data_IF_736941390799
#
_entry.id   IF_736941390799
#
_cell.length_a   1.000
_cell.length_b   1.000
_cell.length_c   1.000
_cell.angle_alpha   90.00
_cell.angle_beta   90.00
_cell.angle_gamma   90.00
#
_symmetry.space_group_name_H-M   'P 1'
#
loop_
_entity.id
_entity.type
_entity.pdbx_description
1 polymer ?
#
# COMPACT_ATOMS: atom_id res chain seq x y z
N UNK A 1 -14.31 0.65 30.00
CA UNK A 1 -12.31 0.46 29.75
C UNK A 1 -11.75 0.87 28.86
N UNK A 2 -11.16 1.48 28.69
CA UNK A 2 -10.42 2.44 27.01
C UNK A 2 -10.40 1.68 25.93
N UNK A 3 -10.14 -0.21 25.80
CA UNK A 3 -10.33 -0.97 25.29
C UNK A 3 -11.55 -0.79 24.31
N UNK A 4 -12.61 -1.14 25.48
CA UNK A 4 -14.31 -1.42 24.87
C UNK A 4 -14.34 -0.19 24.01
N UNK A 5 -14.19 0.67 24.46
CA UNK A 5 -14.13 2.19 23.52
C UNK A 5 -13.51 1.92 22.37
N UNK A 6 -12.42 1.31 22.02
CA UNK A 6 -11.61 0.94 20.91
C UNK A 6 -12.49 0.65 20.25
N UNK A 7 -13.07 -0.71 20.82
CA UNK A 7 -13.81 -1.68 20.01
C UNK A 7 -14.78 -0.98 19.22
N UNK A 8 -15.82 -0.34 20.17
CA UNK A 8 -17.21 0.43 19.68
C UNK A 8 -16.37 1.31 18.54
N UNK A 9 -15.45 2.28 18.82
CA UNK A 9 -15.46 3.36 17.59
C UNK A 9 -14.53 2.55 16.72
N UNK A 10 -13.66 1.38 16.49
CA UNK A 10 -13.26 0.75 15.61
C UNK A 10 -14.29 -0.14 14.49
N UNK A 11 -15.58 -0.42 15.36
CA UNK A 11 -16.80 -0.86 15.13
C UNK A 11 -17.64 -0.06 14.05
N UNK A 12 -17.65 1.40 14.95
CA UNK A 12 -18.21 2.27 13.84
C UNK A 12 -17.90 2.58 12.41
N UNK A 13 -16.41 2.75 12.67
CA UNK A 13 -15.53 3.41 11.46
C UNK A 13 -15.22 2.24 10.33
N UNK A 14 -15.77 0.98 10.73
CA UNK A 14 -15.50 -0.23 9.98
C UNK A 14 -16.76 -0.23 9.00
N UNK A 15 -17.91 -0.41 9.59
CA UNK A 15 -19.36 0.12 9.15
C UNK A 15 -19.47 1.35 8.05
N UNK A 16 -18.66 2.87 8.26
CA UNK A 16 -18.41 3.26 7.45
C UNK A 16 -17.44 2.96 6.47
N UNK A 17 -16.97 2.20 6.12
CA UNK A 17 -15.73 1.35 5.34
C UNK A 17 -14.08 1.75 5.23
N UNK A 18 -13.86 1.53 6.54
CA UNK A 18 -12.80 2.31 6.99
C UNK A 18 -11.97 1.00 7.46
N UNK A 19 -10.77 0.68 7.00
CA UNK A 19 -10.17 -0.62 7.76
C UNK A 19 -9.39 -0.48 8.66
N UNK A 20 -8.52 0.63 9.39
CA UNK A 20 -8.00 1.09 9.91
C UNK A 20 -7.31 -0.35 10.84
N UNK A 21 -6.76 -1.09 9.91
CA UNK A 21 -5.65 -2.50 10.76
C UNK A 21 -4.60 -1.53 11.26
N UNK A 22 -3.71 0.01 11.02
CA UNK A 22 -2.80 0.11 12.05
C UNK A 22 -3.41 0.73 12.81
N UNK A 23 -4.34 1.74 12.85
CA UNK A 23 -4.82 2.52 13.54
C UNK A 23 -5.33 1.35 15.27
N UNK A 24 -5.96 0.47 14.69
CA UNK A 24 -6.13 -0.60 15.78
C UNK A 24 -5.12 -0.78 16.58
N UNK A 25 -4.22 -1.38 16.47
CA UNK A 25 -2.97 -1.28 16.96
C UNK A 25 -2.19 -0.40 17.77
N UNK A 26 -2.28 1.03 16.76
CA UNK A 26 -2.02 1.74 18.20
C UNK A 26 -2.54 2.63 18.63
N UNK A 27 -4.31 1.89 19.01
CA UNK A 27 -5.03 2.59 19.64
C UNK A 27 -4.74 1.37 21.06
N UNK A 28 -4.86 0.26 20.84
CA UNK A 28 -4.91 -1.10 21.76
C UNK A 28 -3.02 -0.52 22.38
N UNK A 29 -2.34 -0.48 21.30
CA UNK A 29 -0.53 0.01 22.07
C UNK A 29 -0.93 1.43 23.49
N UNK A 30 -1.63 2.34 23.03
CA UNK A 30 -2.09 3.28 23.64
C UNK A 30 -2.55 2.78 25.04
N UNK A 31 -3.62 2.32 24.85
CA UNK A 31 -4.56 1.76 26.11
C UNK A 31 -3.86 1.01 26.85
N UNK A 32 -2.71 -0.20 26.27
CA UNK A 32 -2.47 -0.81 27.38
C UNK A 32 -1.07 0.29 28.09
N UNK A 33 -0.52 1.05 27.20
CA UNK A 33 -0.07 2.30 27.96
C UNK A 33 -0.32 2.89 29.35
N UNK A 34 -1.72 3.12 29.25
CA UNK A 34 -2.06 3.87 29.95
C UNK A 34 -2.93 3.44 30.93
N UNK A 35 -3.19 1.91 30.88
CA UNK A 35 -3.53 1.53 32.02
C UNK A 35 -2.26 1.08 32.91
N UNK A 36 -0.79 0.88 32.41
CA UNK A 36 -0.08 0.84 33.41
C UNK A 36 0.28 1.60 34.32
N UNK A 37 -0.30 2.88 33.61
CA UNK A 37 -0.41 3.98 34.69
C UNK A 37 -1.51 4.51 35.61
N UNK A 38 -2.42 3.42 35.64
CA UNK A 38 -4.15 3.03 35.87
C UNK A 38 -4.64 4.56 35.53
N UNK A 39 -4.49 4.91 34.35
CA UNK A 39 -5.41 5.79 34.05
C UNK A 39 -6.27 4.97 33.04
N UNK A 40 -7.68 5.29 33.34
CA UNK A 40 -8.83 5.32 32.85
C UNK A 40 -9.52 5.89 31.86
N UNK A 41 -8.86 7.19 31.66
CA UNK A 41 -9.55 8.27 30.27
C UNK A 41 -8.13 8.60 29.56
N UNK A 42 -7.98 9.28 28.82
CA UNK A 42 -7.42 9.65 28.02
C UNK A 42 -6.91 10.93 28.81
N UNK A 43 -5.72 11.05 29.12
CA UNK A 43 -4.79 12.24 29.54
C UNK A 43 -3.77 12.51 28.48
N UNK A 44 -3.60 14.05 28.43
CA UNK A 44 -3.04 14.71 27.22
C UNK A 44 -1.11 14.68 26.92
N UNK A 45 -0.87 14.22 28.25
CA UNK A 45 0.50 14.70 28.40
C UNK A 45 0.83 12.87 28.61
N UNK A 46 0.12 12.11 28.60
CA UNK A 46 0.55 10.48 28.70
C UNK A 46 0.51 9.67 27.21
N UNK A 47 -0.95 10.63 26.61
CA UNK A 47 -0.66 10.38 24.80
C UNK A 47 0.41 11.14 24.64
N UNK A 48 1.12 11.77 25.04
CA UNK A 48 1.85 12.54 24.49
C UNK A 48 3.16 12.06 24.16
N UNK A 49 3.66 11.30 25.67
CA UNK A 49 4.80 10.65 25.89
C UNK A 49 4.62 9.00 25.51
N UNK A 50 3.57 8.67 25.53
CA UNK A 50 3.37 7.38 24.52
C UNK A 50 3.42 7.49 23.17
N UNK A 51 3.34 8.63 22.01
CA UNK A 51 3.96 9.04 20.95
C UNK A 51 5.20 9.30 20.83
N UNK A 52 5.51 9.92 21.95
CA UNK A 52 7.26 10.47 21.80
C UNK A 52 7.99 9.11 21.61
N UNK A 53 7.62 7.92 22.00
CA UNK A 53 8.12 6.45 22.01
C UNK A 53 8.79 6.05 20.77
N UNK A 54 8.11 6.42 19.66
CA UNK A 54 8.40 6.06 18.24
C UNK A 54 9.87 6.85 18.07
N UNK A 55 10.68 6.10 17.04
CA UNK A 55 11.88 6.46 16.74
C UNK A 55 12.04 7.85 15.47
N UNK A 56 10.92 7.89 15.10
CA UNK A 56 10.86 9.13 13.50
C UNK A 56 9.56 10.07 13.93
N UNK A 57 9.80 11.08 14.30
CA UNK A 57 8.81 12.39 14.17
C UNK A 57 7.91 12.37 13.49
N UNK A 58 7.48 11.62 12.30
CA UNK A 58 6.65 11.12 11.37
C UNK A 58 5.70 10.11 11.91
N UNK A 59 6.24 9.01 12.66
CA UNK A 59 5.58 8.16 13.30
C UNK A 59 5.03 8.95 14.71
N UNK A 60 5.83 9.44 15.53
CA UNK A 60 5.65 9.83 16.67
C UNK A 60 3.91 11.19 16.35
N UNK A 61 3.77 11.62 15.47
CA UNK A 61 2.64 12.55 14.91
C UNK A 61 1.71 11.68 14.47
N UNK A 62 2.06 10.63 13.43
CA UNK A 62 1.17 9.36 12.81
C UNK A 62 0.09 8.65 14.41
N UNK A 63 1.10 8.57 15.53
CA UNK A 63 0.73 7.78 16.29
C UNK A 63 -0.17 8.84 17.26
N UNK A 64 -0.28 10.24 17.63
CA UNK A 64 -0.37 11.47 18.67
C UNK A 64 -2.00 11.46 17.59
N UNK A 65 -1.65 11.72 16.00
CA UNK A 65 -3.13 12.50 15.42
C UNK A 65 -4.14 10.67 15.06
N UNK A 66 -3.51 9.47 14.58
CA UNK A 66 -4.64 8.38 15.49
C UNK A 66 -5.29 8.80 16.41
N UNK A 67 -4.56 8.75 17.70
CA UNK A 67 -5.35 9.21 18.94
C UNK A 67 -5.73 10.37 19.16
N UNK A 68 -5.78 11.24 18.50
CA UNK A 68 -6.62 12.24 18.74
C UNK A 68 -7.78 12.28 18.02
N UNK A 69 -7.96 11.78 16.57
CA UNK A 69 -9.32 11.08 16.08
C UNK A 69 -10.39 10.20 17.14
N UNK A 70 -9.82 9.38 18.23
CA UNK A 70 -10.66 8.38 18.88
C UNK A 70 -10.64 9.19 20.02
N UNK A 71 -9.91 10.23 20.56
CA UNK A 71 -10.19 10.83 21.42
C UNK A 71 -11.33 11.98 21.59
N UNK A 72 -11.37 12.73 20.43
CA UNK A 72 -12.69 13.65 19.91
C UNK A 72 -13.99 12.23 20.04
N UNK A 73 -13.48 11.13 19.58
CA UNK A 73 -15.04 10.40 18.90
C UNK A 73 -15.79 9.76 21.11
N UNK A 74 -14.50 9.37 21.53
CA UNK A 74 -14.91 9.16 23.32
C UNK A 74 -15.34 10.12 23.89
N UNK A 75 -14.90 11.33 23.65
CA UNK A 75 -15.29 12.86 24.49
C UNK A 75 -16.33 13.12 24.03
N UNK A 76 -17.28 12.84 23.30
CA UNK A 76 -18.56 13.13 22.91
C UNK A 76 -19.69 11.93 24.22
N UNK A 77 -18.78 10.55 24.49
CA UNK A 77 -19.74 10.11 25.18
C UNK A 77 -19.28 10.40 26.89
N UNK A 78 -17.92 10.81 26.81
CA UNK A 78 -17.63 11.05 28.44
C UNK A 78 -16.30 12.45 28.48
N UNK A 79 -16.87 13.68 28.80
CA UNK A 79 -16.13 14.62 28.87
C UNK A 79 -14.72 14.53 29.41
N UNK A 80 -14.58 13.76 30.59
CA UNK A 80 -13.44 13.60 31.11
C UNK A 80 -12.19 13.24 30.56
N UNK A 81 -12.39 12.67 28.74
CA UNK A 81 -11.63 12.23 28.25
C UNK A 81 -10.79 13.72 27.57
N UNK A 82 -9.48 13.38 27.44
CA UNK A 82 -8.83 14.82 27.17
C UNK A 82 -8.89 15.13 25.78
N UNK A 83 -8.46 15.65 24.66
CA UNK A 83 -8.04 15.85 23.32
C UNK A 83 -6.70 16.44 23.37
N UNK A 84 -5.71 15.57 23.12
CA UNK A 84 -4.36 15.58 23.06
C UNK A 84 -4.05 17.02 21.85
N UNK A 85 -3.30 18.01 21.88
CA UNK A 85 -2.81 19.15 21.12
C UNK A 85 -2.57 18.57 19.73
N UNK A 86 -2.89 19.39 18.76
CA UNK A 86 -2.82 19.15 17.74
C UNK A 86 -1.21 19.46 17.27
N UNK A 87 -0.25 18.78 16.48
CA UNK A 87 1.37 19.51 16.36
C UNK A 87 2.23 19.17 17.13
N UNK A 88 2.07 19.00 18.71
CA UNK A 88 3.43 18.75 19.24
C UNK A 88 4.37 18.19 18.34
N UNK A 89 3.98 16.89 18.00
CA UNK A 89 5.34 16.44 17.05
C UNK A 89 5.27 17.43 15.45
N UNK A 90 5.82 18.47 15.57
CA UNK A 90 6.02 19.12 13.93
C UNK A 90 6.62 18.35 13.40
N UNK A 91 5.97 17.93 12.33
CA UNK A 91 6.63 17.33 10.98
C UNK A 91 6.59 18.19 10.29
N UNK A 92 7.76 18.83 10.03
CA UNK A 92 7.83 19.70 8.65
C UNK A 92 7.00 18.43 7.37
N UNK A 93 6.24 19.08 6.31
CA UNK A 93 5.84 18.41 5.09
C UNK A 93 7.21 18.66 4.77
N UNK A 94 7.83 17.23 4.63
CA UNK A 94 8.52 16.72 3.55
C UNK A 94 7.99 17.36 2.49
N UNK A 95 8.89 18.32 2.00
CA UNK A 95 8.55 18.84 0.15
C UNK A 95 7.70 17.46 -0.11
N UNK A 96 6.58 17.13 -0.92
CA UNK A 96 6.22 16.50 -1.01
C UNK A 96 7.11 16.22 -2.39
N UNK A 97 7.75 14.90 -2.18
CA UNK A 97 8.79 14.45 -3.38
C UNK A 97 8.12 14.96 -4.69
N UNK A 98 8.64 16.05 -5.71
CA UNK A 98 7.70 15.71 -7.14
C UNK A 98 7.70 14.76 -7.45
N UNK A 99 6.42 14.44 -7.90
CA UNK A 99 6.39 12.48 -8.61
C UNK A 99 7.39 13.13 -9.49
N UNK A 100 8.02 12.15 -10.02
CA UNK A 100 9.11 11.61 -11.55
C UNK A 100 7.81 11.53 -12.50
N UNK A 101 7.57 12.39 -13.76
CA UNK A 101 6.69 11.65 -14.90
C UNK A 101 7.91 10.85 -15.72
N UNK A 102 7.89 9.80 -15.73
CA UNK A 102 8.48 9.24 -16.76
C UNK A 102 8.04 9.38 -17.97
N UNK A 103 8.92 9.85 -19.29
CA UNK A 103 8.81 9.75 -20.40
C UNK A 103 9.13 8.39 -21.58
N UNK A 104 8.47 8.37 -22.21
CA UNK A 104 7.91 7.30 -23.14
C UNK A 104 9.59 6.68 -23.54
N UNK A 105 10.87 7.56 -23.54
CA UNK A 105 11.78 6.64 -23.74
C UNK A 105 12.24 6.48 -22.40
N UNK A 106 12.38 6.72 -20.76
CA UNK A 106 12.50 5.93 -20.26
C UNK A 106 11.39 4.75 -19.44
N UNK A 107 10.69 5.08 -20.02
CA UNK A 107 9.50 3.74 -19.77
C UNK A 107 9.90 2.45 -20.83
N UNK A 108 10.58 2.77 -21.96
CA UNK A 108 11.33 1.61 -22.66
C UNK A 108 12.36 1.02 -22.27
N UNK A 109 13.62 1.85 -21.90
CA UNK A 109 14.22 1.65 -21.39
C UNK A 109 14.27 0.83 -19.78
N UNK A 110 13.35 1.54 -19.02
CA UNK A 110 12.73 0.11 -18.08
C UNK A 110 12.39 -1.57 -18.34
N UNK A 111 11.79 -1.36 -19.43
CA UNK A 111 11.17 -1.98 -19.97
C UNK A 111 12.23 -3.12 -20.60
N UNK A 112 13.29 -2.75 -21.31
CA UNK A 112 14.39 -3.45 -21.69
C UNK A 112 15.14 -4.16 -20.65
N UNK A 113 14.97 -3.40 -19.75
CA UNK A 113 16.46 -3.70 -18.22
C UNK A 113 15.20 -4.76 -17.88
N UNK A 114 13.78 -4.54 -17.84
CA UNK A 114 13.08 -5.62 -16.81
C UNK A 114 12.92 -6.89 -17.72
N UNK A 115 13.46 -6.91 -19.01
CA UNK A 115 13.71 -8.22 -19.48
C UNK A 115 14.81 -9.20 -19.73
N UNK A 116 15.72 -8.49 -18.80
CA UNK A 116 17.04 -9.00 -18.71
C UNK A 116 17.20 -9.56 -17.33
N UNK A 117 16.32 -9.26 -16.44
CA UNK A 117 16.24 -9.69 -14.89
C UNK A 117 16.53 -11.17 -14.79
N UNK A 118 17.51 -11.37 -13.95
CA UNK A 118 17.98 -12.98 -13.60
C UNK A 118 16.82 -13.75 -13.17
N UNK A 119 16.70 -15.10 -12.71
CA UNK A 119 18.08 -16.10 -13.38
C UNK A 119 17.00 -15.59 -15.40
N UNK A 120 18.09 -15.64 -16.13
CA UNK A 120 17.92 -15.53 -17.74
C UNK A 120 16.76 -17.11 -18.24
N UNK A 121 15.92 -16.77 -18.98
CA UNK A 121 14.85 -18.07 -19.22
C UNK A 121 13.95 -18.04 -18.57
N UNK A 122 13.75 -17.80 -17.28
CA UNK A 122 12.68 -17.96 -16.36
C UNK A 122 11.61 -16.96 -16.21
N UNK A 123 10.59 -16.99 -15.80
CA UNK A 123 9.47 -16.22 -15.98
C UNK A 123 9.38 -15.08 -15.18
N UNK A 124 10.51 -14.64 -14.52
CA UNK A 124 10.90 -13.65 -13.76
C UNK A 124 10.87 -12.02 -15.33
N UNK A 125 11.67 -12.68 -15.87
CA UNK A 125 11.41 -11.13 -17.01
C UNK A 125 10.52 -10.72 -17.53
N UNK A 126 9.93 -11.97 -17.63
CA UNK A 126 8.54 -11.64 -18.59
C UNK A 126 7.32 -11.36 -17.53
N UNK A 127 7.72 -12.05 -16.38
CA UNK A 127 6.54 -11.02 -14.99
C UNK A 127 6.62 -9.68 -15.21
N UNK A 128 8.06 -9.17 -14.80
CA UNK A 128 8.36 -7.82 -14.71
C UNK A 128 8.22 -6.97 -16.00
N UNK A 129 8.32 -7.43 -17.32
CA UNK A 129 8.07 -6.36 -18.16
C UNK A 129 6.73 -6.48 -18.89
N UNK A 130 5.94 -7.55 -18.37
CA UNK A 130 4.40 -7.68 -18.99
C UNK A 130 3.87 -6.48 -17.84
N UNK A 131 4.16 -6.85 -16.70
CA UNK A 131 3.26 -5.85 -15.28
C UNK A 131 3.78 -4.40 -15.33
N UNK A 132 5.29 -3.70 -15.70
CA UNK A 132 5.42 -2.62 -15.67
C UNK A 132 5.22 -2.08 -16.68
N UNK A 133 5.06 -2.86 -18.06
CA UNK A 133 4.08 -2.54 -19.56
C UNK A 133 2.37 -1.95 -19.24
N UNK A 134 1.56 -3.18 -18.85
CA UNK A 134 0.59 -3.12 -18.12
C UNK A 134 0.11 -2.15 -17.40
N UNK A 135 1.37 -1.34 -15.99
CA UNK A 135 1.06 -0.32 -15.04
C UNK A 135 0.96 0.69 -16.33
N UNK A 136 2.00 0.98 -17.22
CA UNK A 136 2.24 2.06 -17.65
C UNK A 136 1.51 2.60 -18.96
N UNK A 137 0.85 1.40 -19.58
CA UNK A 137 -0.15 1.62 -20.52
C UNK A 137 -1.72 1.84 -20.46
N UNK A 138 -1.49 1.32 -18.93
CA UNK A 138 -3.03 1.37 -18.58
C UNK A 138 -3.40 2.37 -17.22
N UNK A 139 -2.05 2.82 -17.16
CA UNK A 139 -2.41 4.10 -15.63
C UNK A 139 -2.54 3.07 -14.02
N UNK A 140 -2.86 2.06 -14.29
CA UNK A 140 -2.81 1.19 -12.99
C UNK A 140 -2.26 1.33 -11.82
N UNK A 141 -2.72 1.25 -10.81
CA UNK A 141 -2.01 1.41 -9.42
C UNK A 141 -1.38 0.27 -9.25
N UNK A 142 -0.57 0.35 -8.76
CA UNK A 142 0.45 -1.84 -8.63
C UNK A 142 -0.40 -2.35 -7.87
N UNK A 143 -1.23 -1.60 -6.90
CA UNK A 143 -2.39 -2.59 -5.82
C UNK A 143 -3.11 -3.27 -6.97
N UNK A 144 -4.23 -2.70 -7.88
CA UNK A 144 -4.94 -3.02 -8.84
C UNK A 144 -4.01 -4.42 -9.99
N UNK A 145 -2.69 -3.99 -10.11
CA UNK A 145 -2.20 -4.94 -11.00
C UNK A 145 -1.80 -6.07 -10.47
N UNK A 146 -1.53 -5.83 -9.36
CA UNK A 146 -0.86 -7.32 -8.17
C UNK A 146 -2.37 -8.04 -7.76
N UNK A 147 -3.45 -6.93 -7.69
CA UNK A 147 -4.80 -7.88 -7.43
C UNK A 147 -5.33 -8.59 -8.50
N UNK A 148 -5.04 -8.22 -9.82
CA UNK A 148 -5.72 -9.00 -11.01
C UNK A 148 -5.43 -10.45 -11.15
N UNK A 149 -6.99 -10.71 -11.46
CA UNK A 149 -6.80 -12.18 -11.82
C UNK A 149 -6.99 -12.69 -12.91
N UNK A 150 -6.89 -14.06 -13.36
CA UNK A 150 -7.26 -14.14 -14.31
C UNK A 150 -8.28 -14.15 -15.46
N UNK A 151 -9.76 -14.11 -14.26
CA UNK A 151 -10.78 -14.00 -14.89
C UNK A 151 -11.54 -12.41 -15.15
N UNK A 152 -10.57 -11.73 -14.73
CA UNK A 152 -10.37 -10.46 -14.83
C UNK A 152 -10.08 -9.90 -16.19
N UNK A 153 -9.42 -10.35 -16.93
CA UNK A 153 -8.93 -10.23 -18.27
C UNK A 153 -10.17 -11.10 -18.96
N UNK A 154 -10.97 -10.16 -19.78
CA UNK A 154 -12.14 -9.75 -20.52
C UNK A 154 -11.94 -9.88 -22.44
N UNK A 155 -12.15 -9.94 -22.85
CA UNK A 155 -12.54 -9.35 -24.72
C UNK A 155 -12.40 -8.21 -24.42
N UNK A 156 -13.52 -7.09 -24.06
CA UNK A 156 -13.52 -5.77 -23.70
C UNK A 156 -12.80 -5.61 -22.91
N UNK A 157 -11.73 -5.70 -22.32
CA UNK A 157 -10.67 -4.77 -21.19
C UNK A 157 -10.18 -5.47 -20.35
N UNK A 158 -9.63 -5.04 -18.97
CA UNK A 158 -9.75 -5.37 -17.65
C UNK A 158 -10.72 -4.90 -16.81
N UNK A 159 -10.83 -5.99 -15.84
CA UNK A 159 -11.95 -5.74 -14.87
C UNK A 159 -10.95 -5.15 -13.67
N UNK A 160 -11.31 -3.71 -13.04
CA UNK A 160 -10.50 -3.69 -11.55
C UNK A 160 -11.50 -3.54 -10.94
N UNK A 161 -11.27 -4.36 -10.29
CA UNK A 161 -12.07 -5.23 -8.70
C UNK A 161 -11.68 -4.19 -7.76
N UNK A 162 -12.61 -3.68 -6.82
CA UNK A 162 -12.68 -3.45 -5.24
C UNK A 162 -11.45 -1.66 -5.39
N UNK A 163 -11.14 -0.94 -6.16
CA UNK A 163 -10.58 -0.13 -6.10
C UNK A 163 -10.51 0.53 -4.93
N UNK A 164 -9.77 1.80 -4.73
CA UNK A 164 -9.55 2.64 -3.63
C UNK A 164 -11.63 3.31 -3.58
N UNK A 165 -12.17 3.22 -2.34
CA UNK A 165 -13.49 3.04 -2.02
C UNK A 165 -14.16 1.96 -2.86
N UNK A 166 -14.02 1.20 -3.14
CA UNK A 166 -14.96 -0.31 -3.33
C UNK A 166 -15.16 -0.12 -5.00
N UNK A 167 -15.05 0.72 -5.59
CA UNK A 167 -15.03 0.98 -6.97
C UNK A 167 -14.35 0.10 -7.95
N UNK A 168 -15.49 -0.65 -9.04
CA UNK A 168 -15.00 -1.19 -10.34
C UNK A 168 -14.65 -0.33 -11.65
N UNK A 169 -13.84 -0.91 -12.06
CA UNK A 169 -13.76 -0.01 -13.51
C UNK A 169 -13.49 -0.96 -15.10
N UNK A 170 -13.48 -1.17 -15.75
CA UNK A 170 -13.35 -1.51 -17.13
C UNK A 170 -12.11 -0.69 -17.56
N UNK A 171 -11.59 -1.69 -17.74
CA UNK A 171 -9.81 -0.79 -18.81
C UNK A 171 -9.69 -1.56 -19.55
N UNK A 172 -9.99 -0.94 -20.87
CA UNK A 172 -9.72 -1.18 -22.27
C UNK A 172 -8.46 -1.70 -22.72
N UNK A 173 -7.99 -2.60 -23.13
CA UNK A 173 -6.37 -3.00 -23.85
C UNK A 173 -6.16 -2.59 -25.19
N UNK A 174 -5.13 -1.74 -25.79
CA UNK A 174 -4.65 -1.33 -26.96
C UNK A 174 -4.53 -3.01 -26.75
N UNK A 175 -4.41 -3.35 -28.68
CA UNK A 175 -4.17 -4.62 -28.98
C UNK A 175 -2.79 -4.89 -28.70
N UNK A 176 -1.65 -4.46 -29.04
CA UNK A 176 -0.27 -4.82 -28.66
C UNK A 176 -0.10 -5.36 -26.89
N UNK A 177 -0.79 -4.55 -25.70
CA UNK A 177 -0.92 -4.92 -24.69
C UNK A 177 -1.52 -6.44 -24.46
N UNK A 178 -2.40 -6.23 -25.01
CA UNK A 178 -3.45 -7.28 -25.15
C UNK A 178 -2.30 -8.60 -25.77
N UNK A 179 -2.12 -9.10 -26.81
CA UNK A 179 -0.94 -9.49 -27.04
C UNK A 179 0.34 -9.86 -26.43
N UNK A 180 0.60 -8.87 -26.06
CA UNK A 180 1.93 -9.14 -24.89
C UNK A 180 1.46 -9.81 -23.39
N UNK A 181 0.34 -9.33 -23.12
CA UNK A 181 -0.21 -9.88 -22.10
C UNK A 181 -0.75 -11.64 -22.26
N UNK A 182 -1.03 -12.13 -23.51
CA UNK A 182 -1.44 -13.47 -23.71
C UNK A 182 -0.17 -14.18 -23.90
N UNK A 183 0.63 -13.66 -24.68
CA UNK A 183 2.37 -14.56 -24.80
C UNK A 183 3.17 -14.46 -23.05
N UNK A 184 2.56 -13.66 -22.11
CA UNK A 184 3.35 -13.43 -20.48
C UNK A 184 2.15 -14.92 -19.71
N UNK A 185 0.65 -14.25 -20.13
CA UNK A 185 -0.13 -16.27 -19.21
C UNK A 185 0.37 -17.60 -20.16
N UNK A 186 0.60 -17.96 -21.49
CA UNK A 186 1.10 -18.70 -22.07
C UNK A 186 2.35 -19.55 -21.12
N UNK A 187 2.94 -18.49 -21.40
CA UNK A 187 4.96 -19.75 -20.35
C UNK A 187 3.99 -19.36 -18.90
N UNK A 188 3.52 -18.10 -18.41
CA UNK A 188 2.89 -18.40 -16.98
C UNK A 188 2.07 -20.00 -16.61
N UNK A 189 1.36 -20.57 -17.35
CA UNK A 189 0.99 -21.64 -17.64
C UNK A 189 1.32 -23.12 -17.26
N UNK A 190 2.64 -22.64 -18.03
CA UNK A 190 3.81 -23.95 -17.23
C UNK A 190 4.27 -23.78 -16.54
N UNK A 191 4.61 -22.80 -15.44
CA UNK A 191 4.97 -22.98 -14.38
C UNK A 191 3.84 -22.94 -12.80
N UNK A 192 2.37 -22.38 -13.33
CA UNK A 192 1.20 -23.30 -12.33
C UNK A 192 0.15 -22.74 -13.27
N UNK A 193 -0.98 -23.64 -13.03
CA UNK A 193 -2.01 -23.47 -13.17
C UNK A 193 -3.28 -23.21 -12.38
N UNK A 194 -3.05 -23.82 -11.15
CA UNK A 194 -3.30 -23.29 -9.78
C UNK A 194 -3.77 -22.16 -9.16
N UNK A 195 -2.86 -21.52 -9.44
CA UNK A 195 -3.30 -19.99 -9.05
C UNK A 195 -3.87 -18.96 -9.99
N UNK A 196 -4.80 -18.31 -9.37
CA UNK A 196 -5.66 -17.65 -10.15
C UNK A 196 -5.25 -15.75 -10.29
N UNK A 197 -4.33 -15.58 -9.73
CA UNK A 197 -3.27 -13.99 -9.78
C UNK A 197 -2.40 -14.08 -11.24
N UNK A 198 -2.73 -12.87 -11.97
CA UNK A 198 -2.80 -12.86 -13.42
C UNK A 198 -0.75 -12.73 -12.99
N UNK A 199 -0.24 -12.08 -12.14
CA UNK A 199 1.15 -11.88 -11.96
C UNK A 199 1.64 -12.82 -10.78
N UNK A 200 2.77 -13.74 -11.11
CA UNK A 200 2.89 -14.68 -10.15
C UNK A 200 4.68 -14.95 -10.05
N UNK A 201 5.52 -15.20 -8.73
CA UNK A 201 6.56 -15.40 -8.90
C UNK A 201 7.15 -16.52 -9.02
N UNK A 202 8.87 -16.43 -9.07
CA UNK A 202 9.19 -18.58 -9.65
C UNK A 202 8.80 -19.47 -8.36
N UNK A 203 8.23 -18.80 -7.16
CA UNK A 203 7.81 -19.64 -6.04
C UNK A 203 6.46 -20.00 -6.25
N UNK A 204 5.43 -19.83 -7.98
CA UNK A 204 4.09 -20.05 -8.04
C UNK A 204 3.40 -19.69 -7.43
N UNK A 205 3.61 -18.62 -6.53
CA UNK A 205 2.66 -17.50 -5.58
C UNK A 205 2.25 -16.54 -6.02
N UNK A 206 1.83 -15.35 -5.73
CA UNK A 206 1.35 -14.36 -5.99
C UNK A 206 2.35 -13.27 -5.58
N UNK A 207 2.55 -12.44 -6.90
CA UNK A 207 3.76 -11.19 -6.91
C UNK A 207 3.51 -10.46 -5.64
N UNK A 208 4.60 -10.30 -4.59
CA UNK A 208 4.16 -9.33 -3.47
C UNK A 208 4.66 -8.25 -3.65
N UNK A 209 3.98 -6.75 -2.99
CA UNK A 209 4.24 -5.41 -3.28
C UNK A 209 5.88 -5.60 -3.31
N UNK A 210 6.02 -5.79 -1.67
CA UNK A 210 8.00 -5.50 -1.77
C UNK A 210 9.06 -6.01 -2.48
N UNK A 211 8.28 -6.73 -3.16
CA UNK A 211 9.32 -7.43 -4.37
C UNK A 211 9.35 -6.64 -5.68
N UNK A 212 8.04 -6.04 -5.81
CA UNK A 212 7.93 -5.74 -7.26
C UNK A 212 9.01 -3.90 -7.09
N UNK A 213 8.39 -3.16 -5.62
CA UNK A 213 8.93 -2.45 -5.28
C UNK A 213 10.35 -2.38 -5.30
N UNK A 214 11.22 -3.39 -4.84
CA UNK A 214 12.85 -3.98 -4.23
C UNK A 214 13.10 -3.61 -5.98
N UNK A 215 12.71 -4.37 -6.60
CA UNK A 215 13.28 -4.76 -8.19
C UNK A 215 12.79 -3.32 -9.17
N UNK A 216 11.38 -2.91 -8.76
CA UNK A 216 11.50 -1.34 -9.30
C UNK A 216 12.49 -0.25 -9.32
N UNK A 217 12.97 -0.44 -7.91
CA UNK A 217 13.97 0.95 -7.19
C UNK A 217 15.36 0.01 -7.94
N UNK A 218 15.46 -1.45 -7.69
CA UNK A 218 16.87 -1.27 -8.61
C UNK A 218 17.03 -1.11 -10.17
N UNK A 219 15.86 -1.46 -11.03
CA UNK A 219 16.04 -0.99 -12.41
C UNK A 219 16.22 0.59 -12.23
N UNK A 220 15.41 1.13 -11.70
CA UNK A 220 15.71 2.67 -11.54
C UNK A 220 16.97 3.52 -11.47
N UNK A 221 17.87 2.43 -10.45
CA UNK A 221 19.01 2.93 -10.22
C UNK A 221 19.60 2.80 -11.10
N UNK A 222 20.31 1.31 -11.57
CA UNK A 222 20.74 0.90 -12.87
C UNK A 222 20.91 1.48 -13.91
N UNK A 223 19.63 2.33 -14.34
CA UNK A 223 19.27 3.36 -15.36
C UNK A 223 20.09 4.76 -15.18
N UNK A 224 19.96 4.96 -13.72
CA UNK A 224 20.47 5.95 -12.82
C UNK A 224 19.32 7.18 -12.93
N UNK A 225 18.49 7.28 -13.25
CA UNK A 225 16.34 7.58 -13.07
C UNK A 225 16.55 7.86 -11.22
N UNK A 226 17.15 7.21 -10.79
CA UNK A 226 17.25 7.85 -9.17
C UNK A 226 18.71 7.46 -8.59
N UNK A 227 18.92 8.67 -7.92
CA UNK A 227 20.51 9.18 -7.20
C UNK A 227 20.33 8.08 -5.84
N UNK A 228 21.42 7.21 -5.25
CA UNK A 228 21.31 6.43 -4.48
C UNK A 228 20.43 6.64 -3.14
N UNK A 229 20.80 5.13 -2.41
CA UNK A 229 19.59 4.99 -1.05
C UNK A 229 18.92 5.82 -0.46
N UNK A 230 17.28 6.39 -0.68
CA UNK A 230 16.99 6.89 0.37
C UNK A 230 15.85 6.60 0.48
#
# INVERSE_FOLDING_TARGET
MLMQAIDSYLQLRRAGGFQLRYTEVLLREFASFAAERGETHIQADTAIAWAARATSLKQRARRLNSLILFARYIRAEDAAHEVPPNGVFAHQPRSRPRPHIYTPAEIAAILAEARQLPPAGSLRPHTFYTLFGLVAACGLRISEALALQIEDIRPDGLYIRETKFRKSRLVPLHPTTSKQLALYLDRRQQLTRVETRVFVSLRRKPLRYPTVNGTFLFLLRKLGLRAGPG
#
